data_IF_450205271775
#
_entry.id   IF_450205271775
#
_cell.length_a   1.000
_cell.length_b   1.000
_cell.length_c   1.000
_cell.angle_alpha   90.00
_cell.angle_beta   90.00
_cell.angle_gamma   90.00
#
_symmetry.space_group_name_H-M   'P 1'
#
loop_
_entity.id
_entity.type
_entity.pdbx_description
1 polymer ?
#
# COMPACT_ATOMS: atom_id res chain seq x y z
N UNK A 1 16.99 8.93 15.04
CA UNK A 1 18.37 7.36 14.49
C UNK A 1 17.28 6.87 13.93
N UNK A 2 18.10 5.46 12.98
CA UNK A 2 17.41 4.56 12.36
C UNK A 2 17.26 3.25 12.68
N UNK A 3 16.09 2.62 13.40
CA UNK A 3 16.50 1.03 13.71
C UNK A 3 16.05 -0.17 12.36
N UNK A 4 17.18 -0.91 12.04
CA UNK A 4 17.33 -2.02 11.37
C UNK A 4 16.88 -3.41 11.84
N UNK A 5 15.90 -4.16 10.91
CA UNK A 5 15.19 -5.11 11.29
C UNK A 5 15.65 -6.48 10.49
N UNK A 6 16.46 -6.88 10.62
CA UNK A 6 17.11 -8.14 9.86
C UNK A 6 16.65 -9.48 9.95
N UNK A 7 15.72 -10.44 9.09
CA UNK A 7 15.40 -11.25 8.83
C UNK A 7 16.65 -12.13 7.44
N UNK A 8 16.64 -13.43 8.30
CA UNK A 8 17.38 -14.03 6.96
C UNK A 8 16.57 -15.14 6.29
N UNK A 9 16.98 -16.06 4.91
CA UNK A 9 16.21 -16.63 4.49
C UNK A 9 15.22 -16.25 3.16
N UNK A 10 15.71 -15.04 2.72
CA UNK A 10 14.91 -14.12 2.39
C UNK A 10 15.79 -14.38 1.07
N UNK A 11 14.73 -14.52 -0.61
CA UNK A 11 15.19 -14.19 -1.52
C UNK A 11 14.12 -13.62 -2.53
N UNK A 12 14.61 -12.59 -3.81
CA UNK A 12 12.98 -11.97 -4.42
C UNK A 12 12.63 -13.43 -4.93
N UNK A 13 12.77 -14.73 -5.42
CA UNK A 13 12.40 -16.09 -5.51
C UNK A 13 10.91 -16.30 -4.14
N UNK A 14 11.23 -16.44 -3.26
CA UNK A 14 10.60 -16.82 -1.97
C UNK A 14 9.42 -15.44 -1.80
N UNK A 15 10.04 -13.81 -2.34
CA UNK A 15 8.24 -13.14 -2.33
C UNK A 15 7.60 -13.39 -3.46
N UNK A 16 8.41 -13.78 -4.80
CA UNK A 16 7.81 -14.39 -5.93
C UNK A 16 6.53 -14.96 -5.68
N UNK A 17 7.13 -16.28 -4.87
CA UNK A 17 6.34 -17.37 -4.43
C UNK A 17 5.13 -16.78 -3.19
N UNK A 18 5.88 -16.11 -2.80
CA UNK A 18 4.52 -15.19 -1.37
C UNK A 18 3.72 -14.14 -2.54
N UNK A 19 3.28 -14.38 -3.67
CA UNK A 19 2.48 -13.07 -4.32
C UNK A 19 3.45 -11.81 -4.09
N UNK A 20 4.15 -11.73 -4.42
CA UNK A 20 5.16 -10.63 -4.20
C UNK A 20 4.86 -10.02 -3.01
N UNK A 21 4.84 -10.44 -1.91
CA UNK A 21 4.27 -9.28 -0.69
C UNK A 21 5.02 -10.98 0.46
N UNK A 22 5.08 -9.98 1.78
CA UNK A 22 5.79 -10.52 2.96
C UNK A 22 5.17 -9.57 4.06
N UNK A 23 4.28 -9.86 5.05
CA UNK A 23 4.38 -8.93 6.15
C UNK A 23 4.96 -9.32 7.44
N UNK A 24 5.46 -8.73 8.59
CA UNK A 24 6.39 -8.69 9.62
C UNK A 24 5.93 -7.61 10.54
N UNK A 25 5.84 -8.21 11.81
CA UNK A 25 5.60 -7.91 13.01
C UNK A 25 7.02 -7.24 13.69
N UNK A 26 7.21 -6.20 13.48
CA UNK A 26 8.29 -6.12 14.60
C UNK A 26 7.80 -5.85 15.61
N UNK A 27 8.62 -6.19 16.87
CA UNK A 27 8.67 -6.40 18.33
C UNK A 27 8.96 -5.57 18.84
N UNK A 28 9.50 -4.27 18.87
CA UNK A 28 10.14 -3.36 19.79
C UNK A 28 10.49 -2.46 18.89
N UNK A 29 9.92 -1.00 18.68
CA UNK A 29 8.48 -1.05 18.93
C UNK A 29 7.62 -1.71 18.40
N UNK A 30 6.35 -2.12 18.78
CA UNK A 30 5.65 -3.32 17.78
C UNK A 30 5.01 -2.40 16.63
N UNK A 31 5.18 -2.75 15.41
CA UNK A 31 4.44 -2.35 13.83
C UNK A 31 4.41 -3.41 12.96
N UNK A 32 3.43 -3.12 12.29
CA UNK A 32 3.15 -4.06 11.54
C UNK A 32 3.67 -3.66 9.98
N UNK A 33 4.44 -4.35 9.37
CA UNK A 33 4.45 -3.66 8.21
C UNK A 33 4.59 -4.67 6.95
N UNK A 34 4.10 -4.80 5.64
CA UNK A 34 4.19 -5.28 4.54
C UNK A 34 5.13 -4.72 3.57
N UNK A 35 5.93 -5.79 3.49
CA UNK A 35 6.97 -5.56 2.12
C UNK A 35 6.36 -6.21 0.73
N UNK A 36 6.57 -5.10 -0.20
CA UNK A 36 6.10 -5.48 -1.93
C UNK A 36 7.37 -5.75 -2.38
N UNK A 37 7.25 -6.62 -3.81
CA UNK A 37 7.51 -7.00 -4.99
C UNK A 37 7.13 -6.30 -5.46
N UNK A 38 7.08 -5.02 -6.31
CA UNK A 38 7.00 -4.51 -7.67
C UNK A 38 7.80 -3.99 -8.36
N UNK A 39 7.25 -4.36 -9.76
CA UNK A 39 8.43 -4.03 -11.03
C UNK A 39 9.80 -4.42 -10.95
N UNK A 40 10.31 -5.42 -9.60
CA UNK A 40 11.42 -5.58 -9.39
C UNK A 40 12.17 -4.80 -8.56
N UNK A 41 11.39 -3.79 -7.73
CA UNK A 41 11.53 -2.61 -6.43
C UNK A 41 11.14 -3.81 -5.46
N UNK A 42 11.51 -3.27 -4.32
CA UNK A 42 11.08 -3.69 -2.94
C UNK A 42 10.69 -2.11 -2.09
N UNK A 43 9.74 -2.31 -1.46
CA UNK A 43 8.40 -1.06 -0.76
C UNK A 43 8.00 -1.83 0.36
N UNK A 44 8.54 -0.89 1.48
CA UNK A 44 8.03 -1.60 2.86
C UNK A 44 6.76 -0.15 3.62
N UNK A 45 5.73 -0.75 3.84
CA UNK A 45 4.74 0.22 3.76
C UNK A 45 3.80 -0.38 5.41
N UNK A 46 3.20 0.45 6.40
CA UNK A 46 2.68 0.27 7.03
C UNK A 46 1.54 -1.14 6.81
N UNK A 47 1.02 -1.70 7.27
CA UNK A 47 0.50 -3.13 6.96
C UNK A 47 -1.13 -2.52 6.84
N UNK A 48 -1.89 -2.04 8.10
CA UNK A 48 -2.78 -1.47 8.69
C UNK A 48 -3.32 -0.14 7.97
N UNK A 49 -4.05 0.11 7.26
CA UNK A 49 -4.62 1.38 6.47
C UNK A 49 -5.26 2.49 7.57
N UNK A 50 -4.51 3.73 7.06
CA UNK A 50 -4.67 4.81 7.96
C UNK A 50 -6.23 4.87 7.78
N UNK A 51 -7.14 4.69 7.19
CA UNK A 51 -8.58 5.15 7.22
C UNK A 51 -9.16 4.24 8.36
N UNK A 52 -8.96 3.14 8.52
CA UNK A 52 -9.96 2.22 9.25
C UNK A 52 -9.09 0.93 10.26
N UNK A 53 -7.46 1.00 9.77
CA UNK A 53 -7.08 -0.23 9.94
C UNK A 53 -7.49 -1.72 9.36
N UNK A 54 -7.96 -1.16 7.73
CA UNK A 54 -8.09 -2.39 7.06
C UNK A 54 -6.71 -2.71 6.46
N UNK A 55 -7.11 -4.23 5.55
CA UNK A 55 -5.97 -4.72 5.30
C UNK A 55 -5.33 -4.22 4.11
N UNK A 56 -4.48 -3.28 4.48
CA UNK A 56 -3.99 -2.37 3.45
C UNK A 56 -2.66 -3.32 2.63
N UNK A 57 -2.13 -4.03 3.70
CA UNK A 57 -0.83 -5.05 2.86
C UNK A 57 -1.77 -5.98 1.91
N UNK A 58 -2.98 -6.77 1.99
CA UNK A 58 -3.63 -7.66 0.87
C UNK A 58 -3.93 -7.01 0.14
N UNK A 59 -3.62 -5.55 -0.30
CA UNK A 59 -4.68 -4.23 -1.23
C UNK A 59 -4.31 -4.97 -2.51
N UNK A 60 -4.69 -4.89 -3.67
CA UNK A 60 -4.50 -4.95 -4.92
C UNK A 60 -3.76 -3.78 -5.13
N UNK A 61 -2.35 -4.01 -5.79
CA UNK A 61 -1.54 -2.99 -6.42
C UNK A 61 -2.08 -2.29 -7.71
N UNK A 62 -2.13 -1.75 -7.98
CA UNK A 62 -2.47 -0.85 -8.79
C UNK A 62 -1.79 0.25 -9.45
N UNK A 63 -1.64 0.48 -11.19
CA UNK A 63 -0.45 1.38 -11.32
C UNK A 63 -1.05 2.47 -12.13
N UNK A 64 -1.41 3.37 -11.70
CA UNK A 64 -2.00 4.28 -12.11
C UNK A 64 -0.87 5.17 -13.10
N UNK A 65 -1.39 5.79 -14.32
CA UNK A 65 -0.86 6.61 -15.13
C UNK A 65 -1.04 8.08 -14.79
N UNK A 66 0.05 9.04 -14.51
CA UNK A 66 0.11 10.36 -13.73
C UNK A 66 0.25 11.13 -15.44
N UNK A 67 -0.48 11.82 -15.51
CA UNK A 67 -0.05 12.74 -16.97
C UNK A 67 0.42 13.90 -16.69
N UNK A 68 0.96 14.58 -15.41
CA UNK A 68 1.17 15.64 -14.65
C UNK A 68 2.57 15.39 -14.90
N UNK A 69 3.23 14.49 -14.98
CA UNK A 69 5.04 14.21 -14.68
C UNK A 69 5.35 13.39 -16.26
N UNK A 70 4.97 14.12 -17.52
CA UNK A 70 5.37 14.09 -18.82
C UNK A 70 6.96 13.74 -18.51
N UNK A 71 7.58 12.72 -18.59
CA UNK A 71 8.93 12.41 -18.43
C UNK A 71 9.67 12.18 -19.97
N UNK A 72 10.49 13.20 -20.49
CA UNK A 72 10.98 12.75 -22.17
C UNK A 72 11.74 11.63 -21.43
N UNK A 73 11.52 10.46 -22.54
CA UNK A 73 12.50 9.71 -21.90
C UNK A 73 13.58 9.88 -23.49
N UNK A 74 14.65 9.78 -22.80
CA UNK A 74 15.79 9.89 -23.88
C UNK A 74 15.64 10.00 -25.43
N UNK A 75 14.30 8.66 -26.05
CA UNK A 75 14.02 8.54 -27.15
C UNK A 75 13.11 9.50 -28.07
N UNK A 76 12.61 10.74 -26.92
CA UNK A 76 11.49 11.29 -27.38
C UNK A 76 10.09 11.32 -27.27
N UNK A 77 9.84 9.73 -26.92
CA UNK A 77 8.39 9.99 -26.52
C UNK A 77 8.29 10.24 -25.50
N UNK A 78 7.09 10.79 -25.05
CA UNK A 78 6.03 11.24 -24.08
C UNK A 78 5.53 9.63 -23.35
N UNK A 79 6.85 9.31 -21.81
CA UNK A 79 6.12 8.69 -21.10
C UNK A 79 5.25 9.24 -20.03
N UNK A 80 4.18 8.38 -19.80
CA UNK A 80 3.21 8.61 -18.66
C UNK A 80 3.69 8.04 -17.97
N UNK A 81 4.29 8.58 -16.56
CA UNK A 81 4.82 8.07 -15.35
C UNK A 81 4.08 7.28 -14.82
N UNK A 82 4.45 6.71 -13.89
CA UNK A 82 3.17 5.80 -13.23
C UNK A 82 3.58 5.33 -11.99
N UNK A 83 2.14 5.65 -11.08
CA UNK A 83 2.12 5.57 -9.43
C UNK A 83 1.90 4.36 -9.53
N UNK A 84 2.76 3.48 -8.28
CA UNK A 84 2.18 2.50 -7.61
C UNK A 84 1.41 2.32 -6.84
N UNK A 85 0.13 2.16 -6.61
CA UNK A 85 -0.36 2.15 -5.84
C UNK A 85 -1.36 0.87 -5.09
N UNK A 86 -1.13 0.73 -3.50
CA UNK A 86 -2.17 -0.08 -2.94
C UNK A 86 -3.60 0.48 -3.03
N UNK A 87 -4.16 -0.26 -3.05
CA UNK A 87 -5.88 -0.64 -3.02
C UNK A 87 -6.16 -0.79 -2.28
N UNK A 88 -6.65 -0.28 -0.53
CA UNK A 88 -7.28 -0.79 0.58
C UNK A 88 -8.63 -1.92 0.54
N UNK A 89 -8.69 -2.74 0.80
CA UNK A 89 -9.45 -3.54 0.42
C UNK A 89 -11.12 -3.51 0.94
N UNK A 90 -11.33 -2.54 2.00
CA UNK A 90 -12.50 -2.03 2.89
C UNK A 90 -12.87 -0.74 2.49
N UNK A 91 -11.99 0.14 1.84
CA UNK A 91 -13.02 1.60 1.55
C UNK A 91 -12.47 2.06 0.22
N UNK A 92 -11.53 0.85 -0.51
CA UNK A 92 -11.05 1.36 -1.88
C UNK A 92 -9.84 2.47 -1.87
N UNK A 93 -9.33 3.13 -0.74
CA UNK A 93 -8.56 3.87 -0.78
C UNK A 93 -7.44 3.52 -1.47
N UNK A 94 -6.47 4.68 -2.58
CA UNK A 94 -5.19 4.45 -2.93
C UNK A 94 -4.40 4.91 -2.03
N UNK A 95 -3.10 4.58 -1.75
CA UNK A 95 -2.05 4.72 -1.52
C UNK A 95 -0.98 4.58 -2.19
N UNK A 96 -0.02 5.69 -2.57
CA UNK A 96 1.70 5.26 -3.18
C UNK A 96 2.29 4.25 -2.39
N UNK A 97 2.43 3.00 -2.80
CA UNK A 97 3.12 2.72 -1.77
C UNK A 97 4.65 2.99 -2.18
N UNK A 98 5.23 4.40 -2.68
CA UNK A 98 6.51 4.85 -2.78
C UNK A 98 6.47 6.19 -1.71
N UNK A 99 5.29 7.03 -2.04
CA UNK A 99 5.61 8.07 -0.74
C UNK A 99 4.36 8.11 0.01
N UNK A 100 3.38 6.69 0.61
CA UNK A 100 2.32 6.91 1.91
C UNK A 100 1.63 8.20 1.04
N UNK A 101 1.31 8.74 -0.09
CA UNK A 101 0.40 9.49 -0.26
C UNK A 101 -0.77 9.08 -0.75
N UNK A 102 -1.80 9.48 0.12
CA UNK A 102 -3.43 9.55 -0.81
C UNK A 102 -3.28 9.88 -2.18
N UNK A 103 -3.63 9.32 -2.44
CA UNK A 103 -4.07 8.84 -4.44
C UNK A 103 -5.21 8.95 -4.54
N UNK A 104 -6.05 10.09 -5.48
CA UNK A 104 -7.48 10.11 -6.03
C UNK A 104 -7.21 10.24 -7.26
N UNK A 105 -8.20 9.15 -7.91
CA UNK A 105 -8.36 9.18 -9.24
C UNK A 105 -9.35 10.17 -10.00
N UNK A 106 -8.92 11.22 -10.41
CA UNK A 106 -10.29 12.39 -10.97
C UNK A 106 -10.62 11.91 -12.31
N UNK A 107 -11.58 11.63 -12.95
CA UNK A 107 -11.97 11.25 -14.56
C UNK A 107 -12.28 12.72 -15.12
N UNK A 108 -11.63 13.08 -16.38
CA UNK A 108 -11.61 13.86 -17.24
C UNK A 108 -13.01 13.76 -17.49
N UNK A 109 -13.87 14.42 -17.15
CA UNK A 109 -15.26 14.35 -17.86
C UNK A 109 -15.33 15.30 -19.16
N UNK A 110 -14.82 14.72 -20.25
CA UNK A 110 -15.35 15.75 -21.31
C UNK A 110 -16.25 16.18 -21.73
N UNK A 111 -16.50 17.57 -21.80
CA UNK A 111 -17.64 18.75 -21.74
C UNK A 111 -18.91 17.79 -23.07
N UNK A 112 -19.58 17.46 -22.00
CA UNK A 112 -21.46 17.17 -22.30
C UNK A 112 -21.84 17.31 -21.52
N UNK A 113 -22.78 18.72 -22.43
CA UNK A 113 -24.07 19.25 -21.91
C UNK A 113 -24.97 18.21 -21.53
N UNK A 114 -25.32 17.82 -20.77
CA UNK A 114 -26.69 17.13 -20.38
C UNK A 114 -26.96 16.78 -18.78
N UNK A 115 -28.32 16.92 -18.16
CA UNK A 115 -28.39 16.86 -16.38
C UNK A 115 -28.92 15.28 -16.53
N UNK A 116 -28.21 14.64 -15.79
CA UNK A 116 -28.76 13.43 -15.36
C UNK A 116 -28.46 13.20 -13.91
N UNK A 117 -29.40 13.21 -12.82
CA UNK A 117 -29.52 13.35 -11.87
C UNK A 117 -28.92 11.88 -11.14
N UNK A 118 -27.61 11.25 -10.74
CA UNK A 118 -27.76 10.22 -9.90
C UNK A 118 -27.63 10.54 -8.36
N UNK A 119 -28.44 10.35 -7.76
CA UNK A 119 -27.96 10.68 -6.40
C UNK A 119 -27.46 9.69 -5.85
N UNK A 120 -26.51 10.49 -4.62
CA UNK A 120 -25.61 9.91 -3.52
C UNK A 120 -26.83 9.14 -3.02
N UNK A 121 -26.77 7.75 -2.66
CA UNK A 121 -27.24 6.55 -1.97
C UNK A 121 -26.20 5.96 -0.81
N UNK A 122 -26.63 6.70 0.09
CA UNK A 122 -25.45 5.88 0.84
C UNK A 122 -26.36 4.19 1.29
N UNK A 123 -25.21 3.41 0.72
CA UNK A 123 -25.31 2.05 0.52
C UNK A 123 -24.27 1.64 2.20
N UNK A 124 -24.95 1.40 2.83
CA UNK A 124 -25.03 1.21 4.15
C UNK A 124 -24.13 0.08 3.68
N UNK A 125 -22.60 0.26 4.70
CA UNK A 125 -21.74 -0.50 4.74
C UNK A 125 -21.47 -1.92 5.40
N UNK A 126 -21.78 -2.86 4.26
CA UNK A 126 -21.46 -4.31 4.47
C UNK A 126 -20.12 -4.49 4.83
N UNK A 127 -19.92 -5.27 5.83
CA UNK A 127 -18.23 -5.81 5.95
C UNK A 127 -17.93 -7.10 5.13
N UNK A 128 -17.17 -6.76 3.82
CA UNK A 128 -16.64 -7.72 3.17
C UNK A 128 -16.52 -9.06 3.84
N UNK A 129 -16.82 -9.98 2.99
CA UNK A 129 -17.11 -11.41 3.29
C UNK A 129 -15.75 -11.85 2.55
N UNK A 130 -14.58 -12.36 3.42
CA UNK A 130 -13.70 -13.77 3.04
C UNK A 130 -14.40 -14.90 2.03
N UNK A 131 -13.17 -15.27 0.59
CA UNK A 131 -12.36 -14.19 0.33
C UNK A 131 -12.85 -13.03 -0.45
N UNK A 132 -12.34 -11.65 -0.21
CA UNK A 132 -12.32 -10.52 -0.41
C UNK A 132 -12.50 -10.58 -2.03
N UNK A 133 -14.00 -10.61 -2.32
CA UNK A 133 -14.34 -10.59 -3.69
C UNK A 133 -14.12 -8.90 -4.52
N UNK A 134 -13.24 -9.00 -5.91
CA UNK A 134 -12.81 -8.34 -6.25
C UNK A 134 -13.96 -7.49 -7.75
N UNK A 135 -14.83 -6.59 -6.79
CA UNK A 135 -15.67 -6.10 -7.83
C UNK A 135 -14.56 -5.15 -8.91
N UNK A 136 -14.03 -5.57 -10.15
CA UNK A 136 -13.81 -4.64 -10.93
C UNK A 136 -15.27 -3.96 -12.29
N UNK A 137 -14.91 -2.22 -11.92
CA UNK A 137 -15.32 -1.56 -13.13
C UNK A 137 -13.64 -1.28 -13.92
N UNK A 138 -13.66 -0.95 -15.11
CA UNK A 138 -12.88 -0.94 -16.18
C UNK A 138 -13.58 0.23 -17.25
N UNK A 139 -13.21 0.94 -16.73
CA UNK A 139 -13.30 2.55 -17.26
C UNK A 139 -12.10 3.45 -18.32
N UNK A 140 -12.03 3.02 -19.12
CA UNK A 140 -10.83 3.66 -20.01
C UNK A 140 -11.36 5.20 -20.30
N UNK A 141 -11.03 5.86 -19.59
CA UNK A 141 -11.04 7.34 -19.85
C UNK A 141 -9.66 7.66 -18.83
N UNK A 142 -9.07 8.81 -19.89
CA UNK A 142 -8.14 9.68 -19.00
C UNK A 142 -7.79 10.20 -17.71
N UNK A 143 -7.73 9.30 -16.85
CA UNK A 143 -7.65 9.82 -15.66
C UNK A 143 -6.78 10.26 -15.34
N UNK A 144 -6.71 11.71 -14.37
CA UNK A 144 -5.73 12.85 -13.74
C UNK A 144 -5.89 12.38 -12.36
N UNK A 145 -4.42 12.01 -11.74
CA UNK A 145 -4.10 12.01 -10.50
C UNK A 145 -3.56 12.77 -9.23
N UNK A 146 -4.80 13.06 -8.49
CA UNK A 146 -4.18 13.75 -7.47
C UNK A 146 -3.72 13.40 -6.23
N UNK A 147 -2.59 14.06 -5.85
CA UNK A 147 -1.75 13.45 -4.60
C UNK A 147 -2.54 14.38 -3.15
N UNK A 148 -3.10 13.69 -2.20
CA UNK A 148 -3.58 14.89 -0.85
C UNK A 148 -2.75 14.91 -0.02
N UNK A 149 -1.54 14.30 0.16
CA UNK A 149 -0.57 14.56 1.07
C UNK A 149 -0.15 12.81 2.13
N UNK A 150 1.02 12.77 2.28
CA UNK A 150 1.15 11.66 3.15
C UNK A 150 0.17 11.24 4.08
N UNK A 151 -0.31 10.30 3.94
CA UNK A 151 -1.40 9.32 5.27
C UNK A 151 -0.92 7.70 5.85
N UNK A 152 0.15 7.34 4.64
CA UNK A 152 0.63 6.13 5.11
C UNK A 152 2.10 6.38 5.32
N UNK A 153 3.01 5.50 6.65
CA UNK A 153 4.09 5.70 6.53
C UNK A 153 4.66 4.73 6.33
N UNK A 154 5.46 5.11 4.99
CA UNK A 154 6.58 4.19 4.19
C UNK A 154 7.92 3.68 4.80
N UNK A 155 9.01 2.74 4.29
CA UNK A 155 9.88 2.74 5.34
C UNK A 155 10.80 1.94 4.04
N UNK A 156 12.38 2.18 4.59
CA UNK A 156 13.28 1.54 3.84
C UNK A 156 13.17 0.20 4.21
N UNK A 157 13.60 -0.43 2.65
CA UNK A 157 13.76 -1.92 2.30
C UNK A 157 14.56 -2.40 1.69
N UNK A 158 15.65 -3.30 1.77
CA UNK A 158 16.51 -4.06 0.86
C UNK A 158 16.79 -5.04 1.43
N UNK A 159 17.38 -5.94 0.23
CA UNK A 159 17.49 -7.40 0.08
C UNK A 159 18.95 -7.82 -0.53
N UNK A 160 19.68 -8.52 0.52
CA UNK A 160 21.05 -9.03 0.08
C UNK A 160 20.86 -10.52 -0.65
N UNK A 161 20.75 -10.66 -1.52
CA UNK A 161 20.71 -12.04 -1.94
C UNK A 161 22.01 -12.52 -2.12
N UNK A 162 23.36 -12.45 -1.48
CA UNK A 162 24.31 -13.08 -1.03
C UNK A 162 24.33 -13.55 0.00
N UNK A 163 23.84 -12.85 0.98
CA UNK A 163 23.26 -13.27 2.01
C UNK A 163 22.09 -13.79 2.71
N UNK A 164 21.47 -13.68 1.76
CA UNK A 164 19.52 -13.93 1.91
C UNK A 164 18.76 -12.85 2.93
N UNK A 165 19.62 -12.01 3.40
CA UNK A 165 19.25 -11.08 4.45
C UNK A 165 18.37 -9.65 4.16
N UNK A 166 17.36 -10.03 4.07
CA UNK A 166 15.88 -8.49 4.40
C UNK A 166 15.91 -7.92 5.21
N UNK A 167 16.62 -6.29 5.26
CA UNK A 167 16.82 -5.53 5.95
C UNK A 167 15.67 -4.68 5.79
N UNK A 168 14.67 -3.57 6.59
CA UNK A 168 13.47 -3.21 6.96
C UNK A 168 14.51 -2.33 8.09
N UNK A 169 14.66 -1.01 7.26
CA UNK A 169 14.87 -0.02 8.38
C UNK A 169 13.87 1.44 8.88
N UNK A 170 13.58 1.46 10.30
CA UNK A 170 12.08 1.77 10.39
C UNK A 170 13.44 3.53 11.25
N UNK A 171 12.23 4.39 11.01
CA UNK A 171 12.59 5.59 11.77
C UNK A 171 12.64 5.36 13.02
N UNK A 172 13.45 6.14 13.86
CA UNK A 172 13.21 5.89 15.58
C UNK A 172 12.44 6.59 15.49
N UNK A 173 11.25 6.06 17.01
CA UNK A 173 9.99 6.46 17.35
C UNK A 173 9.85 7.55 17.53
N UNK A 174 11.06 8.19 18.59
CA UNK A 174 10.77 9.31 18.69
C UNK A 174 10.59 10.82 17.93
N UNK A 175 11.64 10.30 16.59
CA UNK A 175 11.29 10.85 15.61
C UNK A 175 10.18 10.93 14.76
N UNK A 176 9.46 9.43 14.60
CA UNK A 176 8.41 9.69 14.55
C UNK A 176 7.25 10.24 14.99
N UNK A 177 7.04 10.17 16.01
CA UNK A 177 6.26 11.35 16.76
C UNK A 177 6.65 12.71 17.08
N UNK A 178 7.11 13.26 16.48
CA UNK A 178 7.85 14.50 16.32
C UNK A 178 7.08 14.62 14.80
N UNK A 179 6.74 14.05 13.93
CA UNK A 179 5.67 13.86 12.51
C UNK A 179 4.97 12.85 12.67
N UNK A 180 3.77 13.15 13.08
CA UNK A 180 2.99 11.72 13.30
C UNK A 180 2.20 11.68 11.73
N UNK A 181 2.11 10.29 11.36
CA UNK A 181 1.16 10.58 10.08
C UNK A 181 0.05 9.58 10.69
N UNK A 182 -1.40 9.31 9.91
CA UNK A 182 -2.45 8.73 10.54
C UNK A 182 -2.09 7.27 10.71
N UNK A 183 -1.45 6.42 9.82
CA UNK A 183 -1.14 4.97 9.74
C UNK A 183 -0.24 4.80 11.47
N UNK A 184 0.43 5.69 12.15
CA UNK A 184 0.67 5.25 13.33
C UNK A 184 0.35 4.63 14.74
N UNK A 185 -0.80 5.23 14.93
CA UNK A 185 -1.69 5.07 15.41
C UNK A 185 -2.05 3.38 15.32
N UNK A 186 -2.64 2.84 14.14
CA UNK A 186 -3.12 1.62 13.97
C UNK A 186 -1.88 0.43 13.92
N UNK A 187 -0.44 1.26 12.78
CA UNK A 187 0.58 -0.26 12.90
C UNK A 187 0.72 -0.01 14.16
N UNK A 188 1.32 0.56 15.10
CA UNK A 188 1.47 0.51 16.31
C UNK A 188 0.28 -0.47 17.52
N UNK A 189 -0.11 -0.45 17.01
CA UNK A 189 -1.31 -1.14 17.82
C UNK A 189 -1.53 -2.71 17.98
N UNK A 190 -1.25 -3.43 18.77
CA UNK A 190 -1.15 -4.68 18.42
C UNK A 190 -2.55 -5.58 18.45
N UNK A 191 -3.62 -4.76 18.55
CA UNK A 191 -4.87 -5.52 18.69
C UNK A 191 -5.52 -4.96 17.17
N UNK A 192 -5.14 -3.68 16.86
CA UNK A 192 -5.78 -3.40 15.32
C UNK A 192 -5.01 -3.71 14.52
N UNK A 193 -3.67 -3.95 14.51
CA UNK A 193 -2.84 -4.40 13.76
C UNK A 193 -3.07 -5.77 13.40
N UNK A 194 -3.08 -6.37 14.48
CA UNK A 194 -3.40 -8.38 14.57
C UNK A 194 -4.55 -8.05 13.33
N UNK A 195 -5.51 -7.90 13.35
CA UNK A 195 -6.58 -7.98 12.78
C UNK A 195 -6.16 -8.06 10.93
N UNK A 196 -5.15 -6.88 10.85
CA UNK A 196 -4.87 -7.07 9.36
C UNK A 196 -3.66 -8.00 8.90
N UNK A 197 -2.97 -8.66 10.11
CA UNK A 197 -2.81 -9.80 9.45
C UNK A 197 -3.32 -10.69 8.98
N UNK A 198 -3.11 -11.27 7.89
CA UNK A 198 -3.60 -12.46 7.26
C UNK A 198 -3.47 -14.07 7.92
N UNK A 199 -4.94 -14.72 8.62
CA UNK A 199 -5.25 -16.23 9.07
C UNK A 199 -3.95 -16.92 8.27
N UNK A 200 -3.30 -16.25 6.92
CA UNK A 200 -2.37 -17.41 6.13
C UNK A 200 -1.26 -17.42 7.25
N UNK A 201 -0.81 -16.21 7.93
CA UNK A 201 1.18 -16.07 8.21
C UNK A 201 0.73 -16.94 9.77
N UNK A 202 -0.92 -16.49 10.18
CA UNK A 202 -1.37 -17.21 11.93
C UNK A 202 -1.28 -18.71 11.62
N UNK A 203 -2.39 -19.63 10.35
CA UNK A 203 -2.13 -20.66 10.52
C UNK A 203 -0.55 -21.48 10.00
N UNK A 204 -0.02 -20.40 9.08
CA UNK A 204 1.43 -21.16 8.98
C UNK A 204 2.77 -21.79 10.15
N UNK A 205 2.17 -20.67 11.36
CA UNK A 205 3.18 -20.26 12.59
C UNK A 205 2.27 -21.84 13.32
N UNK A 206 1.25 -22.62 12.81
CA UNK A 206 0.49 -23.48 13.60
C UNK A 206 -0.50 -22.63 14.87
N UNK A 207 -1.03 -21.69 14.84
CA UNK A 207 -1.98 -21.20 16.02
C UNK A 207 -3.36 -21.08 15.65
N UNK A 208 -4.14 -21.99 16.07
CA UNK A 208 -5.38 -21.96 15.63
C UNK A 208 -6.68 -20.84 16.78
#
# INVERSE_FOLDING_TARGET
MVEKHMYDGWSYERLRQQRNRAHFLLEEPYRFITVLLHHGKLYAIDSPCYHGSGPLGEGQIVDLEDMDTVVTSGDGKLGSSRVPCLRCPWHSYLISIETGELVEVLSVEGTKTGRENQADNDVAEEMPSYPLQHRFGTCGGATHVSRKGVVQRTHQVSLDEATGILTIEVEDEEVMRRRPLPSDKVAGDIKNGALTMQIFDIKARGLE
#
